data_IF_235055521005
#
_entry.id   IF_235055521005
#
_cell.length_a   1.000
_cell.length_b   1.000
_cell.length_c   1.000
_cell.angle_alpha   90.00
_cell.angle_beta   90.00
_cell.angle_gamma   90.00
#
_symmetry.space_group_name_H-M   'P 1'
#
loop_
_entity.id
_entity.type
_entity.pdbx_description
1 polymer ?
#
# COMPACT_ATOMS: atom_id res chain seq x y z
N UNK A 1 -19.81 46.80 -66.43
CA UNK A 1 -19.53 45.95 -65.26
C UNK A 1 -17.82 46.14 -65.74
N UNK A 2 -17.00 46.45 -64.13
CA UNK A 2 -15.37 46.40 -64.34
C UNK A 2 -15.42 45.06 -63.88
N UNK A 3 -14.09 44.14 -63.39
CA UNK A 3 -13.53 43.30 -63.26
C UNK A 3 -12.41 43.62 -62.16
N UNK A 4 -12.39 43.12 -60.89
CA UNK A 4 -11.62 44.01 -59.91
C UNK A 4 -10.16 43.13 -60.54
N UNK A 5 -9.40 43.60 -59.94
CA UNK A 5 -7.96 43.18 -60.29
C UNK A 5 -7.14 42.82 -59.29
N UNK A 6 -6.97 41.45 -58.97
CA UNK A 6 -6.35 40.27 -57.88
C UNK A 6 -4.57 41.22 -57.82
N UNK A 7 -5.05 41.84 -56.51
CA UNK A 7 -3.16 41.96 -55.78
C UNK A 7 -2.60 41.18 -55.84
N UNK A 8 -1.25 41.26 -55.59
CA UNK A 8 0.20 40.52 -55.03
C UNK A 8 0.05 39.24 -53.88
N UNK A 9 -0.10 38.65 -54.19
CA UNK A 9 0.15 37.04 -53.28
C UNK A 9 1.29 38.04 -52.14
N UNK A 10 1.16 38.20 -50.49
CA UNK A 10 1.69 38.35 -49.61
C UNK A 10 2.14 36.83 -49.29
N UNK A 11 3.78 37.20 -49.87
CA UNK A 11 4.55 35.73 -49.20
C UNK A 11 4.67 35.61 -47.62
N UNK A 12 4.07 34.33 -47.70
CA UNK A 12 4.18 33.61 -46.75
C UNK A 12 5.51 33.77 -45.60
N UNK A 13 5.17 33.94 -44.68
CA UNK A 13 6.61 34.22 -43.45
C UNK A 13 6.85 32.70 -43.15
N UNK A 14 8.49 32.57 -42.78
CA UNK A 14 8.74 31.41 -42.87
C UNK A 14 7.79 30.43 -41.41
N UNK A 15 7.63 29.32 -41.79
CA UNK A 15 6.42 28.29 -41.20
C UNK A 15 7.30 28.37 -39.86
N UNK A 16 6.34 28.11 -38.30
CA UNK A 16 7.61 28.41 -37.25
C UNK A 16 7.78 27.13 -37.18
N UNK A 17 9.74 27.28 -36.65
CA UNK A 17 9.98 26.20 -36.40
C UNK A 17 9.56 25.14 -35.18
N UNK A 18 9.11 23.66 -35.24
CA UNK A 18 8.54 23.04 -34.18
C UNK A 18 9.48 23.57 -32.88
N UNK A 19 8.76 23.54 -31.79
CA UNK A 19 9.64 24.05 -30.28
C UNK A 19 10.57 22.78 -30.44
N UNK A 20 11.91 23.20 -29.90
CA UNK A 20 12.74 22.45 -29.29
C UNK A 20 12.13 21.09 -28.65
N UNK A 21 12.29 19.95 -28.78
CA UNK A 21 11.87 18.68 -27.92
C UNK A 21 11.75 19.02 -26.59
N UNK A 22 10.81 19.41 -25.97
CA UNK A 22 10.23 19.87 -24.34
C UNK A 22 10.87 18.24 -23.75
N UNK A 23 11.86 18.16 -22.88
CA UNK A 23 11.71 16.86 -21.87
C UNK A 23 10.03 16.98 -21.04
N UNK A 24 9.69 15.98 -21.75
CA UNK A 24 8.57 14.89 -21.23
C UNK A 24 8.18 15.64 -19.73
N UNK A 25 7.41 16.14 -18.89
CA UNK A 25 7.33 16.79 -17.21
C UNK A 25 8.19 14.72 -16.48
N UNK A 26 7.88 14.16 -16.39
CA UNK A 26 7.99 12.98 -15.86
C UNK A 26 9.61 12.68 -15.92
N UNK A 27 10.22 12.70 -16.86
CA UNK A 27 11.29 13.07 -17.40
C UNK A 27 12.35 14.12 -16.90
N UNK A 28 12.05 15.13 -16.47
CA UNK A 28 12.21 16.55 -15.96
C UNK A 28 12.93 16.32 -15.07
N UNK A 29 14.39 16.91 -14.85
CA UNK A 29 15.41 16.72 -13.66
C UNK A 29 15.02 18.14 -12.93
N UNK A 30 14.77 18.51 -11.75
CA UNK A 30 14.53 19.30 -11.38
C UNK A 30 15.61 20.21 -10.27
N UNK A 31 16.22 21.30 -10.09
CA UNK A 31 17.12 21.72 -9.45
C UNK A 31 16.87 21.26 -7.95
N UNK A 32 17.82 20.86 -7.09
CA UNK A 32 18.16 20.54 -5.71
C UNK A 32 16.81 20.96 -4.71
N UNK A 33 17.13 22.21 -4.99
CA UNK A 33 16.20 23.17 -4.25
C UNK A 33 14.79 23.59 -4.36
N UNK A 34 14.17 22.65 -5.53
CA UNK A 34 12.63 22.05 -5.68
C UNK A 34 12.80 20.47 -5.23
N UNK A 35 13.50 19.65 -5.86
CA UNK A 35 13.55 18.63 -5.97
C UNK A 35 14.01 17.80 -4.42
N UNK A 36 14.34 18.35 -3.80
CA UNK A 36 14.52 18.00 -1.91
C UNK A 36 12.90 18.65 -1.53
N UNK A 37 13.06 19.72 -1.42
CA UNK A 37 11.34 19.73 -0.62
C UNK A 37 9.83 19.05 -1.19
N UNK A 38 10.24 18.12 -2.37
CA UNK A 38 9.14 17.98 -3.18
C UNK A 38 9.24 16.00 -2.78
N UNK A 39 10.74 15.63 -2.95
CA UNK A 39 10.97 14.29 -2.26
C UNK A 39 10.37 14.22 -0.91
N UNK A 40 10.79 14.95 -0.11
CA UNK A 40 10.65 15.09 1.44
C UNK A 40 8.86 15.17 1.78
N UNK A 41 8.32 15.68 0.55
CA UNK A 41 6.29 15.64 1.16
C UNK A 41 6.38 14.11 0.34
N UNK A 42 6.56 13.74 -0.28
CA UNK A 42 6.49 12.29 -0.74
C UNK A 42 6.80 11.33 0.50
N UNK A 43 7.97 11.34 1.10
CA UNK A 43 8.26 10.89 2.23
C UNK A 43 7.33 11.20 3.62
N UNK A 44 7.06 12.00 4.01
CA UNK A 44 5.94 13.12 4.48
C UNK A 44 4.54 12.14 4.77
N UNK A 45 4.40 11.81 3.25
CA UNK A 45 2.75 11.52 2.85
C UNK A 45 2.75 10.26 3.48
N UNK A 46 3.70 9.24 3.19
CA UNK A 46 3.62 7.90 3.00
C UNK A 46 4.58 6.71 4.34
N UNK A 47 5.06 7.65 5.20
CA UNK A 47 5.95 7.62 6.39
C UNK A 47 5.23 6.71 7.25
N UNK A 48 4.29 6.88 7.70
CA UNK A 48 3.23 6.57 8.64
C UNK A 48 2.65 5.29 8.11
N UNK A 49 2.32 5.03 6.48
CA UNK A 49 1.80 3.90 5.85
C UNK A 49 2.95 2.71 5.75
N UNK A 50 3.99 3.07 5.83
CA UNK A 50 4.86 2.02 5.34
C UNK A 50 5.21 1.73 6.49
N UNK A 51 5.39 2.40 7.73
CA UNK A 51 5.71 1.79 9.10
C UNK A 51 4.64 1.05 9.77
N UNK A 52 3.97 1.01 9.26
CA UNK A 52 2.13 0.45 9.80
C UNK A 52 2.63 -1.22 9.73
N UNK A 53 2.75 -1.89 8.33
CA UNK A 53 3.01 -3.44 8.57
C UNK A 53 4.22 -3.96 9.35
N UNK A 54 5.19 -3.00 9.36
CA UNK A 54 6.12 -3.75 10.21
C UNK A 54 5.64 -3.56 11.89
N UNK A 55 5.21 -2.68 12.22
CA UNK A 55 4.93 -2.73 13.48
C UNK A 55 3.59 -3.44 13.93
N UNK A 56 3.10 -3.63 12.74
CA UNK A 56 1.54 -4.48 13.06
C UNK A 56 2.20 -5.80 13.60
N UNK A 57 2.69 -6.52 12.47
CA UNK A 57 3.40 -7.74 12.65
C UNK A 57 4.75 -8.16 13.50
N UNK A 58 5.45 -7.01 13.27
CA UNK A 58 6.08 -6.80 14.59
C UNK A 58 5.98 -7.60 16.06
N UNK A 59 4.85 -6.45 16.53
CA UNK A 59 4.19 -7.01 17.58
C UNK A 59 2.97 -7.88 17.90
N UNK A 60 2.23 -8.32 17.02
CA UNK A 60 1.99 -9.55 16.54
C UNK A 60 2.85 -10.51 17.07
N UNK A 61 3.75 -10.88 16.74
CA UNK A 61 5.14 -11.67 16.94
C UNK A 61 5.62 -11.87 18.64
N UNK A 62 5.56 -10.89 19.03
CA UNK A 62 5.86 -10.48 19.99
C UNK A 62 7.60 -9.51 20.26
N UNK A 63 7.88 -9.25 19.06
CA UNK A 63 9.54 -8.77 18.96
C UNK A 63 9.78 -7.93 20.10
N UNK A 64 10.76 -8.16 20.40
CA UNK A 64 11.43 -7.03 21.21
C UNK A 64 11.82 -5.82 20.39
N UNK A 65 11.80 -4.18 21.55
CA UNK A 65 12.48 -3.44 21.08
C UNK A 65 13.21 -3.51 19.97
N UNK A 66 14.40 -3.72 20.25
CA UNK A 66 15.52 -4.08 19.16
C UNK A 66 14.91 -4.88 17.67
N UNK A 67 14.64 -5.80 17.91
CA UNK A 67 13.98 -6.84 16.88
C UNK A 67 12.72 -5.62 16.25
N UNK A 68 12.18 -5.09 16.45
CA UNK A 68 11.02 -3.94 16.18
C UNK A 68 11.52 -2.78 15.03
N UNK A 69 12.82 -2.28 16.19
CA UNK A 69 13.54 -1.12 15.43
C UNK A 69 14.59 -1.61 13.52
N UNK A 70 15.20 -3.09 14.24
CA UNK A 70 15.55 -4.02 12.93
C UNK A 70 14.54 -4.13 11.99
N UNK A 71 13.28 -4.45 11.84
CA UNK A 71 12.33 -4.39 11.34
C UNK A 71 11.59 -3.24 10.51
N UNK A 72 11.60 -2.26 11.34
CA UNK A 72 11.25 -1.32 10.59
C UNK A 72 12.30 -0.61 9.43
N UNK A 73 13.64 -0.95 9.60
CA UNK A 73 14.68 -0.34 9.06
C UNK A 73 14.56 -0.78 8.17
N UNK A 74 14.82 -2.25 8.01
CA UNK A 74 14.37 -3.28 7.12
C UNK A 74 13.06 -3.07 5.80
N UNK A 75 12.29 -2.78 6.49
CA UNK A 75 11.09 -2.25 5.78
C UNK A 75 11.08 -1.13 4.98
N UNK A 76 11.58 0.24 5.30
CA UNK A 76 12.37 1.43 4.51
C UNK A 76 13.45 1.42 3.39
N UNK A 77 14.24 0.12 3.79
CA UNK A 77 15.35 0.02 2.90
C UNK A 77 14.43 -0.77 1.86
N UNK A 78 13.63 -1.84 1.79
CA UNK A 78 13.17 -2.43 0.94
C UNK A 78 12.26 -1.42 -0.03
N UNK A 79 11.25 -0.46 0.93
CA UNK A 79 10.58 0.36 0.24
C UNK A 79 11.54 1.04 -0.70
N UNK A 80 12.34 1.77 -0.11
CA UNK A 80 13.97 2.73 -0.94
C UNK A 80 14.17 1.84 -2.10
N UNK A 81 14.34 0.58 -2.13
CA UNK A 81 14.86 -0.22 -3.40
C UNK A 81 13.94 -0.38 -4.18
N UNK A 82 12.95 -0.37 -3.86
CA UNK A 82 11.56 -1.03 -4.83
C UNK A 82 11.29 0.60 -5.19
N UNK A 83 11.08 1.43 -4.32
CA UNK A 83 10.76 2.63 -5.17
C UNK A 83 11.90 3.27 -6.31
N UNK A 84 12.79 3.39 -5.93
CA UNK A 84 14.20 3.55 -6.75
C UNK A 84 14.33 3.13 -8.40
N UNK A 85 14.13 1.23 -7.82
CA UNK A 85 13.94 0.37 -9.25
C UNK A 85 12.62 0.76 -10.16
N UNK A 86 11.93 1.33 -9.77
CA UNK A 86 10.20 1.23 -10.01
C UNK A 86 10.27 2.70 -10.72
N UNK A 87 11.16 3.63 -9.95
CA UNK A 87 11.07 4.96 -10.92
C UNK A 87 12.30 5.27 -11.63
N UNK A 88 13.50 4.37 -12.00
CA UNK A 88 14.39 4.54 -12.65
C UNK A 88 14.49 3.38 -13.82
N UNK A 89 14.26 2.05 -13.12
CA UNK A 89 13.65 1.14 -14.03
C UNK A 89 15.54 0.69 -14.50
N UNK A 90 15.36 -0.68 -14.80
CA UNK A 90 16.55 -1.65 -14.96
C UNK A 90 16.30 -2.51 -16.11
N UNK A 91 16.96 -1.99 -17.44
CA UNK A 91 17.28 -2.96 -18.56
C UNK A 91 15.66 -3.10 -19.56
N UNK A 92 15.30 -2.12 -19.14
CA UNK A 92 13.76 -2.31 -19.71
C UNK A 92 12.77 -3.63 -19.41
N UNK A 93 13.49 -4.05 -18.11
CA UNK A 93 12.89 -5.63 -17.67
C UNK A 93 12.20 -4.92 -16.63
N UNK A 94 12.61 -4.46 -15.63
CA UNK A 94 11.87 -3.72 -14.42
C UNK A 94 11.78 -2.48 -14.00
N UNK A 95 10.64 -1.48 -13.41
CA UNK A 95 10.24 -0.09 -13.41
C UNK A 95 9.23 0.61 -14.34
N UNK A 96 8.33 0.88 -14.05
CA UNK A 96 7.39 1.62 -14.98
C UNK A 96 7.91 3.10 -15.65
N UNK A 97 9.05 3.38 -14.83
CA UNK A 97 9.49 4.78 -14.87
C UNK A 97 8.46 5.91 -14.64
N UNK A 98 7.53 5.51 -14.14
CA UNK A 98 6.72 6.78 -13.33
C UNK A 98 7.03 7.27 -11.97
N UNK A 99 6.13 8.60 -11.73
CA UNK A 99 6.83 8.68 -10.18
C UNK A 99 5.65 8.56 -9.36
N UNK A 100 6.51 6.79 -8.92
CA UNK A 100 5.47 5.96 -8.66
C UNK A 100 6.36 5.01 -7.15
N UNK A 101 5.42 5.09 -6.04
CA UNK A 101 6.22 4.85 -4.63
C UNK A 101 5.76 3.00 -4.36
N UNK A 102 6.82 2.33 -3.92
CA UNK A 102 6.16 1.00 -4.08
C UNK A 102 6.49 1.14 -2.16
N UNK A 103 5.92 0.32 -1.46
CA UNK A 103 6.02 0.18 -0.08
C UNK A 103 5.50 -1.26 -0.04
N UNK A 104 5.87 -1.77 1.65
CA UNK A 104 5.06 -2.82 2.17
C UNK A 104 3.36 -2.46 2.30
N UNK A 105 2.94 -3.58 1.43
CA UNK A 105 1.21 -2.88 1.43
C UNK A 105 0.89 -3.51 2.63
N UNK A 106 -0.53 -2.39 2.95
CA UNK A 106 -1.48 -2.97 3.76
C UNK A 106 -2.16 -4.07 3.63
N UNK A 107 -3.00 -4.47 2.58
CA UNK A 107 -3.32 -5.99 2.01
C UNK A 107 -2.51 -7.23 2.47
N UNK A 108 -1.19 -6.99 2.69
CA UNK A 108 -0.59 -7.93 3.29
C UNK A 108 -0.82 -8.49 4.70
N UNK A 109 -1.09 -7.87 5.58
CA UNK A 109 -1.28 -7.19 6.70
C UNK A 109 -2.33 -8.69 7.59
N UNK A 110 -3.68 -8.89 7.02
CA UNK A 110 -4.58 -10.09 7.71
C UNK A 110 -3.88 -10.90 7.49
N UNK A 111 -4.08 -11.63 5.75
CA UNK A 111 -2.99 -13.01 5.90
C UNK A 111 -1.64 -12.98 6.33
N UNK A 112 -0.88 -12.01 6.95
CA UNK A 112 0.39 -12.66 7.78
C UNK A 112 -0.19 -12.59 8.83
N UNK A 113 -1.24 -11.58 9.40
CA UNK A 113 -1.71 -12.39 11.10
C UNK A 113 -2.15 -13.27 11.14
N UNK A 114 -3.06 -13.98 9.68
CA UNK A 114 -3.67 -15.30 10.69
C UNK A 114 -2.85 -16.17 10.37
N UNK A 115 -1.37 -16.15 9.60
CA UNK A 115 0.10 -17.07 9.45
C UNK A 115 0.56 -16.74 10.88
N UNK A 116 1.04 -15.99 11.37
CA UNK A 116 1.07 -15.50 12.95
C UNK A 116 0.54 -16.56 14.11
N UNK A 117 -0.90 -16.45 13.98
CA UNK A 117 -1.82 -17.18 14.67
C UNK A 117 -1.98 -18.26 14.53
N UNK A 118 -1.44 -18.83 13.70
CA UNK A 118 -1.55 -20.57 13.40
C UNK A 118 -0.20 -20.78 13.17
N UNK A 119 0.68 -20.26 13.50
CA UNK A 119 2.11 -20.76 13.33
C UNK A 119 2.76 -20.74 14.70
N UNK A 120 3.61 -21.57 15.80
CA UNK A 120 4.42 -21.76 17.10
C UNK A 120 5.31 -20.33 17.28
N UNK A 121 4.94 -19.76 18.53
CA UNK A 121 6.17 -18.74 18.49
C UNK A 121 7.23 -18.95 18.23
N UNK A 122 8.17 -18.32 17.54
CA UNK A 122 9.70 -18.14 16.67
C UNK A 122 9.37 -18.68 15.69
N UNK A 123 8.88 -19.75 15.02
CA UNK A 123 8.30 -19.37 13.58
C UNK A 123 7.66 -19.11 12.73
N UNK A 124 6.91 -17.94 13.50
CA UNK A 124 5.92 -16.66 12.65
C UNK A 124 6.48 -16.27 11.66
N UNK A 125 7.45 -15.40 11.67
CA UNK A 125 7.69 -14.15 11.09
C UNK A 125 8.80 -15.60 9.81
N UNK A 126 9.86 -16.81 10.28
CA UNK A 126 9.58 -17.61 9.13
C UNK A 126 9.07 -18.48 7.90
N UNK A 127 7.50 -18.23 8.86
CA UNK A 127 6.51 -18.95 7.85
C UNK A 127 6.25 -17.70 7.34
N UNK A 128 6.00 -16.59 7.67
CA UNK A 128 5.20 -15.27 6.85
C UNK A 128 6.43 -15.22 5.42
N UNK A 129 8.06 -15.31 5.62
CA UNK A 129 8.71 -15.10 4.60
C UNK A 129 8.82 -16.11 3.76
N UNK A 130 9.00 -17.23 3.96
CA UNK A 130 8.87 -18.45 3.36
C UNK A 130 7.65 -18.32 2.29
N UNK A 131 6.28 -17.61 2.76
CA UNK A 131 5.13 -17.60 2.05
C UNK A 131 5.14 -16.46 1.16
N UNK A 132 5.81 -15.06 1.77
CA UNK A 132 6.13 -13.17 0.78
C UNK A 132 7.37 -14.00 -0.13
N UNK A 133 7.96 -14.75 -0.09
CA UNK A 133 8.76 -15.03 -1.14
C UNK A 133 7.99 -15.94 -2.27
N UNK A 134 7.25 -16.63 -1.94
CA UNK A 134 6.97 -17.53 -2.99
C UNK A 134 5.63 -16.80 -3.65
N UNK A 135 4.99 -15.58 -3.12
CA UNK A 135 4.17 -14.44 -3.63
C UNK A 135 4.89 -13.93 -4.21
N UNK A 136 6.01 -13.48 -4.14
CA UNK A 136 6.82 -12.92 -5.53
C UNK A 136 7.58 -13.01 -6.09
N UNK A 137 8.10 -14.49 -6.11
CA UNK A 137 8.20 -15.54 -7.45
C UNK A 137 6.61 -16.18 -8.08
N UNK A 138 5.55 -15.95 -7.66
CA UNK A 138 4.44 -16.00 -8.12
C UNK A 138 4.21 -14.85 -9.16
N UNK A 139 4.08 -13.71 -8.64
CA UNK A 139 3.94 -12.33 -9.23
C UNK A 139 4.88 -12.09 -10.34
N UNK A 140 6.33 -12.54 -10.32
CA UNK A 140 7.19 -12.64 -11.32
C UNK A 140 6.58 -13.61 -12.75
N UNK A 141 5.97 -14.46 -12.27
CA UNK A 141 5.52 -15.60 -13.67
C UNK A 141 4.48 -14.81 -14.01
N UNK A 142 3.39 -14.39 -13.10
CA UNK A 142 1.77 -13.95 -13.55
C UNK A 142 2.37 -12.77 -14.66
N UNK A 143 3.18 -12.15 -13.71
CA UNK A 143 3.09 -10.17 -14.28
C UNK A 143 3.19 -10.40 -15.77
N UNK A 144 3.66 -10.90 -16.63
CA UNK A 144 3.73 -10.72 -17.79
C UNK A 144 2.24 -11.41 -18.93
N UNK A 145 1.84 -12.19 -17.97
CA UNK A 145 0.24 -12.39 -18.19
C UNK A 145 -1.13 -11.74 -17.81
N UNK A 146 -0.42 -10.96 -16.54
CA UNK A 146 -1.28 -10.54 -15.71
C UNK A 146 -2.67 -9.70 -16.56
N UNK A 147 -2.48 -8.94 -17.77
CA UNK A 147 -3.40 -8.00 -18.59
C UNK A 147 -4.76 -9.27 -18.83
N UNK A 148 -4.25 -10.47 -19.41
CA UNK A 148 -5.01 -11.64 -19.32
C UNK A 148 -6.30 -12.32 -17.82
N UNK A 149 -5.31 -12.09 -16.59
CA UNK A 149 -6.05 -12.49 -15.67
C UNK A 149 -6.94 -11.06 -15.18
N UNK A 150 -6.90 -9.74 -15.25
CA UNK A 150 -7.30 -8.70 -14.82
C UNK A 150 -9.39 -8.74 -15.40
N UNK A 151 -9.27 -9.64 -16.44
CA UNK A 151 -10.48 -9.81 -16.23
C UNK A 151 -11.28 -10.47 -15.28
N UNK A 152 -10.61 -11.45 -14.53
CA UNK A 152 -11.54 -12.00 -12.66
C UNK A 152 -10.73 -11.30 -11.83
N UNK A 153 -10.67 -9.96 -12.40
CA UNK A 153 -10.68 -8.81 -10.63
C UNK A 153 -10.87 -7.70 -11.46
N UNK A 154 -12.27 -7.78 -11.90
CA UNK A 154 -12.40 -5.98 -12.28
C UNK A 154 -12.90 -5.57 -10.77
N UNK A 155 -13.47 -4.36 -11.69
CA UNK A 155 -13.54 -3.30 -10.15
C UNK A 155 -14.44 -3.61 -9.19
N UNK A 156 -15.34 -4.53 -9.51
CA UNK A 156 -16.81 -4.68 -8.32
C UNK A 156 -15.52 -5.65 -7.51
N UNK A 157 -14.76 -6.80 -8.11
CA UNK A 157 -14.20 -7.63 -6.88
C UNK A 157 -12.99 -6.76 -5.83
N UNK A 158 -12.01 -6.17 -7.31
CA UNK A 158 -10.84 -5.45 -6.66
C UNK A 158 -11.79 -4.00 -5.10
N UNK A 159 -12.99 -3.64 -5.58
CA UNK A 159 -13.74 -2.71 -4.44
C UNK A 159 -14.19 -3.67 -3.53
N UNK A 160 -14.69 -4.73 -3.32
CA UNK A 160 -15.05 -5.83 -2.26
C UNK A 160 -13.39 -6.02 -1.82
N UNK A 161 -12.52 -6.57 -2.07
CA UNK A 161 -10.95 -6.60 -1.51
C UNK A 161 -10.72 -5.47 -0.68
N UNK A 162 -10.53 -4.18 -1.48
CA UNK A 162 -10.11 -3.28 -1.01
C UNK A 162 -10.60 -2.56 0.19
N UNK A 163 -12.38 -2.96 0.18
CA UNK A 163 -12.87 -2.60 1.26
C UNK A 163 -12.51 -3.84 2.73
N UNK A 164 -12.80 -4.96 2.47
CA UNK A 164 -12.49 -5.63 3.15
C UNK A 164 -11.02 -5.65 4.00
N UNK A 165 -10.23 -5.22 3.08
CA UNK A 165 -8.85 -4.27 3.75
C UNK A 165 -8.52 -3.69 4.56
N UNK A 166 -9.65 -2.59 4.86
CA UNK A 166 -10.07 -1.41 5.74
C UNK A 166 -10.90 -2.15 6.89
N UNK A 167 -11.88 -2.83 6.55
CA UNK A 167 -12.79 -3.56 7.99
C UNK A 167 -12.24 -4.23 8.75
N UNK A 168 -11.58 -5.35 8.18
CA UNK A 168 -11.04 -6.48 9.06
C UNK A 168 -10.10 -6.29 9.65
N UNK A 169 -8.95 -4.98 9.08
CA UNK A 169 -7.90 -4.43 9.96
C UNK A 169 -8.49 -3.70 11.07
N UNK A 170 -9.79 -3.03 11.18
CA UNK A 170 -10.09 -2.15 12.42
C UNK A 170 -9.78 -2.55 13.87
N UNK A 171 -10.48 -3.80 13.82
CA UNK A 171 -9.87 -4.30 15.26
C UNK A 171 -8.56 -3.96 15.41
N UNK A 172 -7.31 -3.93 14.83
CA UNK A 172 -5.64 -3.63 15.18
C UNK A 172 -5.70 -1.91 15.91
N UNK A 173 -6.32 -1.14 15.32
CA UNK A 173 -5.73 0.45 15.68
C UNK A 173 -7.09 0.58 16.59
N UNK A 174 -8.28 -0.17 16.67
CA UNK A 174 -9.40 -0.06 18.41
C UNK A 174 -8.05 -0.55 19.08
N UNK A 175 -7.67 -2.08 19.48
CA UNK A 175 -6.82 -2.66 20.60
C UNK A 175 -5.18 -1.57 20.71
N UNK A 176 -4.92 -1.24 20.10
CA UNK A 176 -4.03 -0.15 19.83
C UNK A 176 -4.64 1.14 21.00
N UNK A 177 -5.56 1.94 20.50
CA UNK A 177 -6.51 2.82 21.03
C UNK A 177 -6.43 2.78 22.97
N UNK A 178 -6.79 0.98 23.30
CA UNK A 178 -6.65 0.42 24.50
C UNK A 178 -5.33 0.21 25.42
N UNK A 179 -4.42 0.34 24.48
CA UNK A 179 -2.98 0.50 25.28
C UNK A 179 -2.27 -0.95 24.35
N UNK A 180 -3.19 -1.74 23.74
CA UNK A 180 -2.04 -2.50 23.05
C UNK A 180 -2.24 -4.26 23.46
N UNK A 181 -1.37 -4.35 24.85
CA UNK A 181 -1.77 -5.35 25.14
C UNK A 181 -2.96 -5.77 26.22
N UNK A 182 -3.55 -6.66 25.54
CA UNK A 182 -5.20 -7.07 26.22
C UNK A 182 -4.55 -7.68 27.80
N UNK A 183 -3.58 -8.12 28.22
CA UNK A 183 -3.28 -8.88 29.00
C UNK A 183 -3.17 -7.83 30.26
N UNK A 184 -2.44 -6.48 29.89
CA UNK A 184 -2.14 -5.79 30.92
C UNK A 184 -3.73 -5.69 31.47
N UNK A 185 -3.10 -4.96 33.04
CA UNK A 185 -4.54 -4.61 33.95
C UNK A 185 -4.91 -3.27 33.62
N UNK A 186 -4.30 -2.45 32.89
CA UNK A 186 -5.06 -0.90 32.53
C UNK A 186 -5.60 -0.89 30.89
N UNK A 187 -5.55 -2.20 30.57
CA UNK A 187 -6.23 -2.17 29.22
C UNK A 187 -7.92 -1.20 29.03
N UNK A 188 -7.84 -0.64 28.38
CA UNK A 188 -8.89 0.23 28.20
C UNK A 188 -9.14 1.20 29.06
N UNK A 189 -8.33 1.69 29.82
CA UNK A 189 -8.22 2.61 30.71
C UNK A 189 -8.04 3.85 29.98
N UNK A 190 -8.95 5.09 30.55
CA UNK A 190 -9.19 6.24 30.17
C UNK A 190 -8.03 7.08 29.58
N UNK A 191 -7.19 7.17 30.06
CA UNK A 191 -5.57 7.22 29.81
C UNK A 191 -5.62 7.26 28.04
N UNK A 192 -5.75 6.11 28.16
CA UNK A 192 -5.51 5.45 26.75
C UNK A 192 -6.01 5.73 25.43
N UNK A 193 -7.56 6.10 25.95
CA UNK A 193 -8.78 6.34 25.02
C UNK A 193 -8.44 7.52 24.63
N UNK A 194 -8.32 8.74 25.80
CA UNK A 194 -8.29 10.02 25.59
C UNK A 194 -6.80 10.14 24.78
N UNK A 195 -5.92 9.78 24.84
CA UNK A 195 -4.82 9.93 24.21
C UNK A 195 -5.02 9.56 22.64
N UNK A 196 -5.76 8.39 22.48
CA UNK A 196 -6.51 7.90 20.89
C UNK A 196 -7.12 8.93 20.65
N UNK A 197 -8.29 9.71 21.45
CA UNK A 197 -9.07 10.27 20.83
C UNK A 197 -8.23 11.51 20.37
N UNK A 198 -7.40 12.28 21.28
CA UNK A 198 -6.75 13.44 20.84
C UNK A 198 -5.75 13.20 19.48
N UNK A 199 -5.52 12.05 19.21
CA UNK A 199 -4.85 12.12 18.29
C UNK A 199 -5.91 11.88 17.04
N UNK A 200 -6.91 11.21 16.73
CA UNK A 200 -7.71 11.19 16.22
C UNK A 200 -8.59 12.74 15.85
N UNK A 201 -8.36 13.50 16.78
CA UNK A 201 -9.28 15.00 16.66
C UNK A 201 -7.97 15.69 15.84
N UNK A 202 -7.08 15.74 16.53
CA UNK A 202 -6.10 16.29 16.01
C UNK A 202 -5.57 16.36 14.48
N UNK A 203 -5.76 14.81 14.06
CA UNK A 203 -5.69 14.80 12.61
C UNK A 203 -6.83 15.61 11.66
N UNK A 204 -7.80 15.19 12.39
CA UNK A 204 -9.73 15.74 11.98
C UNK A 204 -9.25 17.43 11.85
N UNK A 205 -8.54 18.12 12.89
CA UNK A 205 -8.47 19.24 12.80
C UNK A 205 -7.84 19.87 11.49
N UNK A 206 -6.58 19.30 11.54
CA UNK A 206 -5.36 18.91 10.30
C UNK A 206 -6.38 19.21 8.92
N UNK A 207 -7.03 18.21 9.00
CA UNK A 207 -7.71 17.74 7.69
C UNK A 207 -8.97 19.18 7.41
N UNK A 208 -9.83 19.28 8.33
CA UNK A 208 -10.63 20.22 8.36
C UNK A 208 -9.88 21.88 8.08
N UNK A 209 -9.07 22.34 8.42
CA UNK A 209 -8.82 23.72 8.66
C UNK A 209 -7.17 23.73 8.20
N UNK A 210 -6.39 22.42 7.76
CA UNK A 210 -5.12 22.92 6.89
C UNK A 210 -5.51 23.09 5.69
N UNK A 211 -4.25 23.61 4.83
CA UNK A 211 -4.36 24.12 3.49
C UNK A 211 -2.99 23.37 2.97
N UNK A 212 -2.94 23.20 1.59
CA UNK A 212 -2.30 22.28 0.48
C UNK A 212 -1.52 21.44 1.33
N UNK A 213 -0.30 21.91 1.40
CA UNK A 213 0.41 20.44 2.43
C UNK A 213 0.44 19.68 3.71
N UNK A 214 -0.01 20.92 4.61
CA UNK A 214 -0.65 20.61 5.56
C UNK A 214 -1.31 19.09 5.77
N UNK A 215 -2.77 19.03 4.96
CA UNK A 215 -3.48 18.27 4.58
C UNK A 215 -2.94 16.80 4.44
N UNK A 216 -2.63 16.84 3.48
CA UNK A 216 -1.43 15.71 2.98
C UNK A 216 -0.55 15.03 4.22
N UNK A 217 -0.27 15.64 5.43
CA UNK A 217 0.96 15.23 6.07
C UNK A 217 0.00 15.04 7.66
N UNK A 218 -1.07 15.29 7.66
CA UNK A 218 -1.94 15.49 8.51
C UNK A 218 -2.31 14.30 9.28
N UNK A 219 -1.75 12.77 8.82
CA UNK A 219 -1.88 11.82 9.63
C UNK A 219 -0.28 11.87 10.55
N UNK A 220 1.09 12.16 9.93
CA UNK A 220 2.04 12.14 9.97
C UNK A 220 2.23 13.65 11.40
N UNK A 221 1.54 14.25 10.84
CA UNK A 221 1.50 15.59 11.91
C UNK A 221 0.70 15.12 13.68
N UNK A 222 -0.29 14.29 13.22
CA UNK A 222 -0.93 14.07 14.15
C UNK A 222 -0.12 12.52 15.13
N UNK A 223 0.72 11.93 13.98
CA UNK A 223 1.80 10.93 15.40
C UNK A 223 2.04 11.81 16.08
N UNK A 224 2.77 13.01 15.83
CA UNK A 224 4.26 13.36 16.38
C UNK A 224 3.42 14.06 17.18
N UNK A 225 2.01 15.14 17.19
CA UNK A 225 1.32 15.39 17.91
C UNK A 225 1.05 14.86 19.43
N UNK A 226 0.47 13.44 18.74
CA UNK A 226 -0.31 12.75 20.23
C UNK A 226 1.42 12.07 20.85
N UNK A 227 2.34 11.70 20.08
CA UNK A 227 3.62 11.03 20.90
C UNK A 227 4.07 12.32 21.58
N UNK A 228 4.27 13.23 21.60
CA UNK A 228 4.77 14.83 22.06
C UNK A 228 3.66 14.95 23.62
N UNK A 229 1.90 14.73 22.62
CA UNK A 229 1.33 14.88 24.26
C UNK A 229 1.34 13.37 25.50
N UNK A 230 1.80 12.87 24.75
CA UNK A 230 1.89 11.52 25.72
C UNK A 230 3.38 11.39 26.81
N UNK A 231 4.40 12.25 26.23
CA UNK A 231 5.43 12.15 27.02
C UNK A 231 5.18 12.94 28.45
N UNK A 232 4.44 13.77 28.37
CA UNK A 232 3.75 14.42 29.96
C UNK A 232 3.15 12.83 31.04
N UNK A 233 2.41 11.95 30.25
CA UNK A 233 2.14 10.52 30.68
C UNK A 233 3.08 9.19 30.97
N UNK A 234 3.92 10.03 30.68
CA UNK A 234 5.20 8.61 30.81
C UNK A 234 5.46 7.89 29.40
N UNK A 235 3.80 7.99 28.87
CA UNK A 235 3.27 6.84 27.56
C UNK A 235 4.34 6.78 26.91
N UNK A 236 5.89 7.40 26.59
CA UNK A 236 6.79 7.58 25.49
C UNK A 236 7.56 6.81 26.07
N UNK A 237 8.42 5.94 25.57
CA UNK A 237 9.70 4.99 25.90
C UNK A 237 10.85 5.11 25.55
N UNK A 238 11.51 5.46 26.17
CA UNK A 238 12.84 6.12 24.91
C UNK A 238 14.20 4.99 25.24
N UNK A 239 13.76 4.26 25.77
CA UNK A 239 14.69 2.91 25.58
C UNK A 239 15.38 2.43 24.42
N UNK A 240 14.28 2.37 23.75
CA UNK A 240 14.84 1.58 22.20
C UNK A 240 16.30 3.32 21.71
N UNK A 241 15.51 4.37 21.91
CA UNK A 241 16.35 5.62 21.28
C UNK A 241 18.03 5.23 21.54
N UNK A 242 18.29 5.01 23.29
CA UNK A 242 19.18 4.41 23.98
C UNK A 242 20.29 3.38 23.61
N UNK A 243 19.60 2.78 23.09
CA UNK A 243 20.48 1.37 22.40
C UNK A 243 20.61 0.82 20.66
N UNK A 244 19.60 1.72 19.67
CA UNK A 244 19.72 1.69 18.53
C UNK A 244 21.07 2.03 18.35
N UNK A 245 21.84 1.05 17.62
CA UNK A 245 22.79 1.45 16.40
C UNK A 245 23.09 2.40 15.72
N UNK A 246 23.59 3.73 15.57
CA UNK A 246 23.46 4.93 14.69
C UNK A 246 23.30 4.30 13.21
N UNK A 247 23.98 3.69 13.21
CA UNK A 247 24.23 2.96 11.46
C UNK A 247 24.25 1.37 11.05
N UNK A 248 23.36 0.74 10.57
CA UNK A 248 23.28 -0.64 10.82
C UNK A 248 22.62 -1.40 9.71
N UNK A 249 23.37 -1.77 8.33
CA UNK A 249 21.96 -2.67 7.73
C UNK A 249 21.76 -4.08 7.87
N UNK A 250 20.52 -4.08 7.04
CA UNK A 250 19.46 -5.09 7.80
C UNK A 250 20.77 -6.44 7.63
N UNK A 251 20.58 -7.39 8.63
CA UNK A 251 21.87 -8.49 8.07
C UNK A 251 20.76 -9.71 7.59
N UNK A 252 21.13 -10.76 6.43
CA UNK A 252 20.27 -11.66 6.15
C UNK A 252 19.63 -12.38 6.74
N UNK A 253 18.40 -12.83 6.70
CA UNK A 253 17.77 -13.49 7.35
C UNK A 253 17.89 -13.65 9.06
N UNK A 254 17.91 -12.11 9.45
CA UNK A 254 17.86 -11.48 11.16
C UNK A 254 17.04 -12.21 12.09
N UNK A 255 15.58 -12.46 10.88
CA UNK A 255 14.60 -13.47 11.81
C UNK A 255 14.37 -14.67 11.79
N UNK A 256 15.38 -15.41 11.35
CA UNK A 256 15.36 -17.25 10.57
C UNK A 256 15.28 -17.15 9.43
N UNK A 257 15.42 -18.56 9.23
CA UNK A 257 15.65 -19.00 7.40
C UNK A 257 14.08 -19.25 7.12
N UNK A 258 13.59 -18.66 6.43
CA UNK A 258 12.10 -19.20 5.69
C UNK A 258 11.39 -20.35 5.48
N UNK A 259 10.21 -20.46 6.01
CA UNK A 259 9.73 -21.81 6.01
C UNK A 259 8.49 -21.81 4.96
N UNK A 260 8.69 -22.79 4.42
CA UNK A 260 7.43 -23.07 3.34
C UNK A 260 6.36 -23.46 3.51
N UNK A 261 5.15 -22.93 3.81
CA UNK A 261 3.99 -23.66 4.55
C UNK A 261 2.86 -23.12 3.86
N UNK A 262 2.45 -24.84 2.56
CA UNK A 262 1.80 -24.15 1.89
C UNK A 262 0.05 -23.82 1.61
N UNK A 263 -0.72 -23.47 2.85
CA UNK A 263 -1.53 -22.63 3.19
C UNK A 263 -1.31 -21.47 3.15
N UNK A 264 0.06 -20.87 4.14
CA UNK A 264 0.44 -19.68 4.03
C UNK A 264 0.75 -19.08 2.78
N UNK A 265 1.42 -19.98 1.75
CA UNK A 265 1.89 -19.76 0.74
C UNK A 265 0.55 -19.16 -0.37
N UNK A 266 -0.63 -20.33 -0.32
CA UNK A 266 -2.12 -20.19 -0.71
C UNK A 266 -2.46 -18.78 -0.90
N UNK A 267 -2.88 -18.38 1.09
CA UNK A 267 -3.03 -17.05 0.90
C UNK A 267 -2.44 -15.82 0.64
N UNK A 268 -1.22 -15.64 0.71
CA UNK A 268 -0.52 -14.90 0.12
C UNK A 268 -0.50 -14.35 -1.44
N UNK A 269 -0.79 -15.47 -2.19
CA UNK A 269 -0.58 -16.01 -3.49
C UNK A 269 -2.22 -15.00 -3.94
N UNK A 270 -3.25 -15.12 -3.66
CA UNK A 270 -4.26 -15.20 -3.36
C UNK A 270 -4.01 -13.66 -3.65
N UNK A 271 -3.58 -13.04 -2.11
CA UNK A 271 -3.40 -11.49 -1.88
C UNK A 271 -2.41 -11.08 -2.94
N UNK A 272 -1.44 -11.56 -3.23
CA UNK A 272 -0.43 -11.03 -4.31
C UNK A 272 -1.25 -10.57 -5.40
N UNK A 273 -2.50 -11.63 -6.24
CA UNK A 273 -3.53 -11.24 -7.17
C UNK A 273 -3.76 -9.52 -6.86
N UNK A 274 -4.42 -9.33 -5.65
CA UNK A 274 -4.95 -7.90 -5.32
C UNK A 274 -3.86 -6.90 -5.43
N UNK A 275 -2.98 -7.33 -4.61
CA UNK A 275 -2.09 -6.29 -5.07
C UNK A 275 -1.30 -5.95 -6.54
N UNK A 276 -0.77 -6.69 -7.63
CA UNK A 276 -0.74 -6.97 -8.56
C UNK A 276 -2.04 -5.97 -9.21
N UNK A 277 -3.47 -5.71 -8.55
CA UNK A 277 -4.35 -5.15 -9.34
C UNK A 277 -4.76 -4.02 -8.70
N UNK A 278 -4.33 -3.62 -7.41
CA UNK A 278 -3.78 -2.04 -7.20
C UNK A 278 -2.64 -1.26 -7.75
N UNK A 279 -1.26 -1.99 -8.04
CA UNK A 279 -0.30 -1.93 -8.49
C UNK A 279 -0.67 -1.42 -10.05
N UNK A 280 -1.44 -2.22 -10.52
CA UNK A 280 -2.02 -1.73 -11.88
C UNK A 280 -3.01 -0.51 -12.39
N UNK A 281 -3.81 -0.88 -10.73
CA UNK A 281 -4.67 0.59 -10.97
C UNK A 281 -4.00 2.21 -10.78
N UNK A 282 -2.73 1.76 -9.48
CA UNK A 282 -2.40 3.11 -9.26
C UNK A 282 -1.58 3.41 -10.58
N UNK A 283 -0.74 2.51 -11.43
CA UNK A 283 0.30 3.02 -12.37
C UNK A 283 -0.94 3.69 -13.81
N UNK A 284 -1.84 2.97 -13.87
CA UNK A 284 -3.23 3.98 -14.57
C UNK A 284 -3.55 5.37 -14.26
N UNK A 285 -3.89 5.40 -13.07
CA UNK A 285 -4.14 6.77 -12.48
C UNK A 285 -2.75 7.27 -12.60
N UNK A 286 -1.34 7.40 -12.12
CA UNK A 286 -0.11 8.13 -12.46
C UNK A 286 0.15 8.31 -13.85
N UNK A 287 -0.43 7.64 -14.72
CA UNK A 287 0.04 7.42 -16.52
C UNK A 287 -1.11 8.65 -16.88
N UNK A 288 -2.24 8.93 -16.18
CA UNK A 288 -3.15 10.36 -16.61
C UNK A 288 -2.90 11.50 -15.98
N UNK A 289 -2.66 11.19 -14.66
CA UNK A 289 -2.05 12.30 -14.20
C UNK A 289 -0.72 13.29 -14.48
N UNK A 290 0.07 12.36 -15.22
CA UNK A 290 1.21 13.01 -15.64
C UNK A 290 0.98 12.78 -17.67
N UNK A 291 0.01 12.46 -18.04
CA UNK A 291 0.06 12.74 -18.88
C UNK A 291 0.83 11.89 -19.97
N UNK A 292 0.80 10.62 -19.37
CA UNK A 292 2.07 9.76 -20.06
C UNK A 292 1.27 8.35 -20.46
N UNK A 293 1.26 7.70 -21.72
CA UNK A 293 0.60 6.72 -22.18
C UNK A 293 1.29 5.40 -21.04
N UNK A 294 0.12 4.46 -20.50
CA UNK A 294 0.38 3.13 -19.75
C UNK A 294 0.37 2.39 -20.35
N UNK A 295 1.07 1.54 -20.73
CA UNK A 295 0.65 0.47 -22.06
C UNK A 295 0.67 -0.69 -20.98
N UNK A 296 0.49 -1.76 -21.26
CA UNK A 296 0.60 -3.59 -20.92
C UNK A 296 2.35 -3.48 -20.43
N UNK A 297 2.86 -3.74 -21.43
CA UNK A 297 4.46 -3.35 -21.38
C UNK A 297 4.61 -2.49 -19.86
N UNK A 298 4.26 -1.59 -19.58
CA UNK A 298 4.64 -0.72 -18.60
C UNK A 298 4.60 -1.15 -16.95
N UNK A 299 3.06 -1.65 -17.59
CA UNK A 299 2.46 -2.54 -15.73
C UNK A 299 3.25 -3.48 -15.40
N UNK A 300 3.40 -4.63 -16.61
CA UNK A 300 4.31 -5.47 -16.67
C UNK A 300 6.02 -5.35 -16.10
N UNK A 301 6.18 -3.98 -16.47
CA UNK A 301 7.56 -3.74 -15.98
C UNK A 301 7.65 -3.79 -14.17
N UNK A 302 6.58 -2.83 -13.84
CA UNK A 302 6.16 -1.96 -12.91
C UNK A 302 5.77 -3.59 -11.75
N UNK A 303 4.62 -4.52 -12.35
CA UNK A 303 4.39 -5.42 -11.66
C UNK A 303 5.89 -6.40 -11.19
N UNK A 304 6.94 -6.82 -12.01
CA UNK A 304 8.34 -7.20 -12.11
C UNK A 304 8.80 -6.66 -10.89
N UNK A 305 8.97 -5.34 -10.40
CA UNK A 305 9.14 -4.77 -9.34
C UNK A 305 8.62 -5.26 -8.09
N UNK A 306 7.28 -5.36 -8.15
CA UNK A 306 6.52 -5.35 -6.81
C UNK A 306 7.10 -6.70 -6.82
N UNK A 307 7.20 -8.07 -7.90
CA UNK A 307 7.88 -9.12 -7.36
C UNK A 307 8.84 -9.18 -7.20
N UNK A 308 10.06 -8.76 -7.31
CA UNK A 308 11.71 -8.95 -7.54
C UNK A 308 11.31 -8.10 -5.66
N UNK A 309 10.63 -6.99 -5.44
CA UNK A 309 11.02 -6.65 -4.02
C UNK A 309 10.20 -7.40 -2.96
N UNK A 310 9.21 -8.50 -3.36
CA UNK A 310 8.37 -9.00 -2.33
C UNK A 310 9.17 -10.05 -2.48
N UNK A 311 9.64 -10.63 -3.55
CA UNK A 311 10.61 -11.86 -3.39
C UNK A 311 12.09 -11.54 -2.51
N UNK A 312 12.91 -10.99 -2.85
CA UNK A 312 14.04 -10.58 -2.34
C UNK A 312 13.68 -9.58 -0.62
N UNK A 313 12.76 -8.99 -0.50
CA UNK A 313 12.32 -8.44 0.25
C UNK A 313 12.86 -9.25 2.22
N UNK A 314 12.33 -10.41 2.24
CA UNK A 314 12.03 -11.17 3.35
C UNK A 314 13.51 -11.56 3.58
N UNK A 315 14.20 -11.47 2.72
CA UNK A 315 15.75 -12.11 3.02
C UNK A 315 16.23 -11.24 4.27
N UNK A 316 16.31 -9.86 4.09
CA UNK A 316 16.32 -8.92 4.92
C UNK A 316 15.50 -8.23 5.78
N UNK A 317 14.16 -8.99 6.02
CA UNK A 317 13.11 -8.71 6.62
C UNK A 317 11.69 -7.86 6.34
N UNK A 318 12.04 -7.73 4.71
CA UNK A 318 10.88 -6.88 4.08
C UNK A 318 9.73 -7.88 4.03
N UNK A 319 8.26 -7.30 3.42
CA UNK A 319 6.92 -7.56 3.63
C UNK A 319 6.35 -7.65 2.07
N UNK A 320 5.45 -7.87 1.52
CA UNK A 320 4.92 -7.91 0.18
C UNK A 320 4.56 -6.20 -0.01
N UNK A 321 5.14 -6.06 -1.28
CA UNK A 321 4.89 -4.68 -1.78
C UNK A 321 4.44 -4.35 -3.06
N UNK A 322 3.40 -3.21 -3.22
CA UNK A 322 2.77 -2.97 -4.01
C UNK A 322 2.69 -0.91 -4.08
N UNK A 323 2.05 -1.14 -5.11
CA UNK A 323 1.81 0.88 -4.47
C UNK A 323 1.38 1.13 -3.88
N UNK A 324 1.76 2.66 -3.84
CA UNK A 324 1.53 3.53 -2.34
C UNK A 324 0.30 4.14 -2.99
N UNK A 325 -0.67 4.60 -2.84
CA UNK A 325 -1.90 5.16 -3.43
C UNK A 325 -1.97 6.91 -2.99
N UNK A 326 -1.35 7.46 -1.23
CA UNK A 326 -0.98 7.74 -1.15
C UNK A 326 -0.26 9.02 -1.49
N UNK A 327 1.29 7.99 -2.89
CA UNK A 327 2.32 8.85 -3.29
C UNK A 327 0.94 9.63 -4.28
N UNK A 328 0.18 8.82 -5.15
CA UNK A 328 -0.57 8.98 -6.19
C UNK A 328 -1.74 10.45 -6.06
N UNK A 329 -1.74 10.68 -4.93
CA UNK A 329 -2.81 12.02 -4.44
C UNK A 329 -1.86 12.96 -4.07
N UNK A 330 -0.46 13.10 -3.90
CA UNK A 330 0.70 13.97 -4.04
C UNK A 330 0.99 14.27 -5.07
N UNK A 331 1.32 13.35 -5.90
CA UNK A 331 1.54 13.69 -7.49
C UNK A 331 0.01 14.69 -8.00
N UNK A 332 -1.41 14.18 -7.97
CA UNK A 332 -2.24 15.11 -8.17
C UNK A 332 -2.12 16.40 -7.45
N UNK A 333 -1.97 16.31 -6.54
CA UNK A 333 -1.76 17.36 -5.81
C UNK A 333 -1.05 18.80 -6.23
N UNK A 334 0.14 17.96 -5.85
CA UNK A 334 1.17 19.08 -6.39
C UNK A 334 1.86 19.35 -7.50
N UNK A 335 0.64 18.81 -8.43
CA UNK A 335 1.58 18.62 -9.99
C UNK A 335 3.50 18.62 -10.43
N UNK A 336 3.73 18.01 -9.41
CA UNK A 336 5.40 17.85 -9.42
C UNK A 336 5.26 16.27 -9.97
N UNK A 337 5.57 16.16 -11.41
CA UNK A 337 5.39 14.73 -12.52
C UNK A 337 6.24 14.29 -12.40
N UNK A 338 7.66 14.56 -12.02
CA UNK A 338 9.11 14.33 -12.01
C UNK A 338 9.24 13.01 -11.29
N UNK A 339 9.62 11.65 -12.00
CA UNK A 339 9.63 10.73 -11.58
C UNK A 339 11.07 10.44 -10.92
N UNK A 340 12.24 11.81 -10.92
CA UNK A 340 13.55 11.54 -10.09
C UNK A 340 12.96 12.60 -8.85
N UNK A 341 12.07 12.55 -8.77
CA UNK A 341 11.34 13.38 -7.43
C UNK A 341 11.31 12.20 -6.35
N UNK A 342 10.59 11.61 -6.62
CA UNK A 342 9.95 9.69 -6.29
C UNK A 342 10.93 9.16 -5.95
N UNK A 343 11.96 8.96 -7.32
CA UNK A 343 13.67 8.41 -7.03
C UNK A 343 14.70 9.08 -5.96
N UNK A 344 14.38 10.39 -5.79
CA UNK A 344 15.20 10.93 -4.15
C UNK A 344 14.53 10.58 -3.20
N UNK A 345 13.38 10.81 -3.27
CA UNK A 345 12.30 9.85 -1.63
C UNK A 345 12.80 8.34 -1.53
N UNK A 346 12.83 7.82 -2.57
CA UNK A 346 13.53 6.25 -2.30
C UNK A 346 14.90 6.46 -2.11
N UNK A 347 15.93 7.20 -2.86
CA UNK A 347 17.30 7.07 -1.95
C UNK A 347 16.95 7.69 -0.23
N UNK A 348 16.30 8.73 0.02
CA UNK A 348 15.99 9.32 1.31
C UNK A 348 15.44 7.78 2.16
N UNK A 349 14.80 7.13 1.78
CA UNK A 349 14.36 5.65 2.66
C UNK A 349 15.48 5.07 2.86
N UNK A 350 16.47 4.74 1.67
CA UNK A 350 17.34 4.15 1.69
C UNK A 350 18.30 4.23 3.02
N UNK A 351 18.34 5.67 2.69
CA UNK A 351 19.44 6.84 3.87
C UNK A 351 18.21 6.39 5.53
N UNK A 352 17.22 6.34 5.36
CA UNK A 352 16.54 5.96 6.38
C UNK A 352 16.41 4.83 7.01
N UNK A 353 16.59 4.01 5.96
CA UNK A 353 16.89 2.01 6.47
C UNK A 353 17.72 1.89 7.07
N UNK A 354 19.27 2.20 6.51
CA UNK A 354 20.95 2.32 6.75
C UNK A 354 21.20 3.00 8.00
N UNK A 355 19.69 4.13 9.15
CA UNK A 355 20.28 4.70 10.47
C UNK A 355 18.75 4.33 11.16
N UNK A 356 19.15 2.85 12.06
CA UNK A 356 17.74 2.20 12.77
C UNK A 356 17.55 3.07 14.08
N UNK A 357 18.41 3.80 14.17
CA UNK A 357 18.24 5.05 14.99
C UNK A 357 16.88 6.12 14.54
N UNK A 358 16.78 6.44 13.65
CA UNK A 358 15.67 6.86 12.88
C UNK A 358 14.37 5.80 12.88
N UNK A 359 14.91 4.66 12.84
CA UNK A 359 13.44 3.76 13.33
C UNK A 359 12.92 3.48 14.57
N UNK A 360 13.83 4.04 15.85
CA UNK A 360 14.02 4.02 16.67
C UNK A 360 12.80 4.88 17.47
N UNK A 361 12.68 6.30 16.91
CA UNK A 361 12.50 7.42 16.99
C UNK A 361 11.11 6.96 16.56
N UNK A 362 10.53 5.94 15.61
CA UNK A 362 8.94 5.49 15.13
C UNK A 362 8.30 4.92 16.35
N UNK A 363 9.31 4.09 16.95
CA UNK A 363 8.81 3.19 18.35
C UNK A 363 8.52 3.86 19.47
N UNK A 364 9.30 5.06 19.51
CA UNK A 364 8.37 6.07 20.93
C UNK A 364 6.98 6.56 20.44
N UNK A 365 6.61 6.49 19.44
CA UNK A 365 4.83 6.43 19.48
C UNK A 365 4.15 5.34 19.84
N UNK A 366 3.32 6.01 20.84
CA UNK A 366 2.44 4.90 21.64
C UNK A 366 1.88 4.23 20.91
N UNK A 367 1.28 3.36 21.46
CA UNK A 367 0.67 2.59 21.19
C UNK A 367 -1.08 3.15 21.07
N UNK A 368 -1.53 4.05 21.79
CA UNK A 368 -3.00 4.65 22.00
C UNK A 368 -2.60 6.00 20.53
N UNK A 369 -1.62 6.13 20.41
CA UNK A 369 -1.27 7.35 19.21
C UNK A 369 -1.27 6.86 18.09
N UNK A 370 -0.68 5.63 17.91
CA UNK A 370 -0.99 4.74 16.83
C UNK A 370 -2.62 3.93 16.39
N UNK A 371 -3.28 3.89 17.71
CA UNK A 371 -4.78 3.82 17.89
C UNK A 371 -5.64 4.87 16.85
N UNK A 372 -5.51 5.73 17.37
CA UNK A 372 -6.17 7.22 17.09
C UNK A 372 -6.40 7.18 15.70
N UNK A 373 -4.71 7.00 14.77
CA UNK A 373 -4.05 7.69 13.43
C UNK A 373 -4.54 6.62 12.35
N UNK A 374 -4.50 5.17 13.20
CA UNK A 374 -4.71 3.88 12.61
C UNK A 374 -6.42 3.72 12.24
N UNK A 375 -7.16 4.36 13.34
CA UNK A 375 -8.50 4.83 12.87
C UNK A 375 -8.69 5.23 11.48
N UNK A 376 -8.03 6.48 11.59
CA UNK A 376 -8.04 7.03 9.92
C UNK A 376 -7.62 6.43 8.75
N UNK A 377 -6.24 5.38 8.79
CA UNK A 377 -5.89 4.95 8.08
C UNK A 377 -6.70 3.75 7.17
N UNK A 378 -6.82 3.56 8.52
CA UNK A 378 -8.03 1.81 7.37
C UNK A 378 -9.18 1.75 7.19
N UNK A 379 -10.16 3.48 7.94
CA UNK A 379 -11.31 3.84 7.40
C UNK A 379 -10.89 4.31 5.94
N UNK A 380 -10.02 5.15 5.75
CA UNK A 380 -9.45 5.48 4.51
C UNK A 380 -9.37 4.58 3.53
N UNK A 381 -8.81 3.37 3.84
CA UNK A 381 -9.00 2.09 3.26
C UNK A 381 -10.19 1.83 2.66
N UNK A 382 -10.85 1.50 3.78
CA UNK A 382 -12.40 1.45 3.61
C UNK A 382 -13.16 2.08 2.62
N UNK A 383 -13.15 3.02 3.12
CA UNK A 383 -13.83 4.06 1.97
C UNK A 383 -13.19 4.39 0.35
N UNK A 384 -11.92 3.93 -0.05
CA UNK A 384 -11.45 3.90 -1.30
C UNK A 384 -12.09 2.50 -1.98
N UNK A 385 -11.90 1.54 -1.04
CA UNK A 385 -12.54 0.73 -1.21
C UNK A 385 -14.30 0.74 -2.22
N UNK A 386 -14.57 1.14 -1.02
CA UNK A 386 -16.46 1.72 -1.39
C UNK A 386 -16.36 2.69 -2.68
N UNK A 387 -15.49 3.49 -2.57
CA UNK A 387 -15.64 4.20 -3.87
C UNK A 387 -16.06 3.56 -5.00
N UNK A 388 -14.40 2.64 -5.07
CA UNK A 388 -14.29 1.45 -6.20
C UNK A 388 -15.22 1.13 -6.43
N UNK A 389 -16.16 0.27 -5.74
CA UNK A 389 -17.61 -0.31 -5.97
C UNK A 389 -18.80 0.52 -6.60
N UNK A 390 -18.91 1.68 -6.37
CA UNK A 390 -19.75 2.62 -6.40
C UNK A 390 -19.45 3.43 -8.15
N UNK A 391 -17.94 2.86 -8.76
CA UNK A 391 -18.23 3.51 -9.91
C UNK A 391 -18.08 2.12 -10.73
N UNK A 392 -17.62 1.12 -10.23
CA UNK A 392 -18.40 -0.45 -10.87
C UNK A 392 -19.57 -1.27 -10.95
N UNK A 393 -20.94 -0.23 -10.58
CA UNK A 393 -21.88 -0.24 -10.96
C UNK A 393 -22.93 -1.22 -10.18
N UNK A 394 -23.35 -0.54 -9.30
CA UNK A 394 -23.83 -1.67 -8.08
C UNK A 394 -25.68 -1.66 -8.82
N UNK A 395 -25.96 -1.16 -10.02
CA UNK A 395 -27.04 -1.14 -10.65
C UNK A 395 -27.66 -2.88 -10.94
N UNK A 396 -26.95 -3.28 -10.90
CA UNK A 396 -27.26 -5.29 -11.61
C UNK A 396 -27.67 -5.54 -10.21
N UNK A 397 -28.75 -6.57 -10.05
CA UNK A 397 -28.68 -6.98 -8.97
C UNK A 397 -27.80 -8.39 -8.27
N UNK A 398 -27.18 -8.99 -9.82
CA UNK A 398 -25.86 -9.83 -9.90
C UNK A 398 -24.51 -9.40 -8.79
N UNK A 399 -24.67 -7.84 -8.99
CA UNK A 399 -23.59 -7.37 -8.27
C UNK A 399 -23.27 -7.21 -7.43
N UNK A 400 -25.11 -6.48 -7.02
CA UNK A 400 -25.19 -6.31 -5.76
C UNK A 400 -25.09 -7.39 -4.30
N UNK A 401 -25.60 -8.63 -5.25
CA UNK A 401 -25.72 -10.20 -4.61
C UNK A 401 -24.23 -10.53 -4.44
N UNK A 402 -23.45 -10.17 -5.82
CA UNK A 402 -22.20 -10.63 -5.61
C UNK A 402 -20.88 -10.15 -4.30
N UNK A 403 -21.30 -8.11 -4.37
CA UNK A 403 -20.62 -7.88 -3.44
C UNK A 403 -21.08 -7.53 -1.34
N UNK A 404 -22.52 -7.95 -1.72
CA UNK A 404 -22.63 -8.68 0.14
C UNK A 404 -22.83 -10.00 0.21
N UNK A 405 -22.23 -10.90 -0.21
CA UNK A 405 -22.07 -12.56 0.00
C UNK A 405 -20.44 -12.09 -0.04
N UNK A 406 -19.60 -11.73 -0.56
CA UNK A 406 -18.24 -11.69 -0.63
C UNK A 406 -17.82 -10.79 0.56
N UNK A 407 -18.20 -9.48 0.78
CA UNK A 407 -17.76 -8.61 1.94
C UNK A 407 -18.53 -9.72 3.08
N UNK A 408 -19.87 -10.36 3.12
CA UNK A 408 -20.14 -11.51 4.08
C UNK A 408 -19.10 -12.75 4.94
N UNK A 409 -18.95 -13.27 3.91
CA UNK A 409 -17.80 -14.40 3.54
C UNK A 409 -16.15 -13.20 4.21
N UNK A 410 -15.63 -12.30 4.00
CA UNK A 410 -14.55 -11.59 4.56
C UNK A 410 -14.92 -11.31 5.85
N UNK A 411 -16.17 -10.90 6.36
CA UNK A 411 -16.53 -10.65 8.18
C UNK A 411 -16.65 -11.19 8.88
N UNK A 412 -16.99 -12.70 8.60
CA UNK A 412 -17.22 -14.01 8.99
C UNK A 412 -16.18 -14.02 10.15
N UNK A 413 -14.39 -14.22 9.68
CA UNK A 413 -13.75 -14.56 11.17
C UNK A 413 -13.52 -13.60 11.94
N UNK A 414 -13.83 -12.05 11.68
CA UNK A 414 -13.74 -11.14 12.16
C UNK A 414 -15.06 -11.14 13.28
N UNK A 415 -16.51 -11.45 13.37
CA UNK A 415 -17.58 -11.30 13.69
C UNK A 415 -17.58 -12.81 14.57
N UNK A 416 -17.23 -13.89 14.64
CA UNK A 416 -17.30 -15.59 14.87
C UNK A 416 -15.66 -15.96 14.79
N UNK A 417 -14.49 -15.25 15.48
CA UNK A 417 -12.94 -16.05 15.68
C UNK A 417 -13.52 -17.73 16.06
N UNK A 418 -13.12 -18.37 15.54
CA UNK A 418 -13.24 -19.67 15.55
C UNK A 418 -14.44 -20.43 14.47
N UNK A 419 -15.06 -19.30 13.70
CA UNK A 419 -16.32 -20.39 13.16
C UNK A 419 -15.63 -21.48 12.17
N UNK A 420 -14.24 -21.11 11.95
CA UNK A 420 -13.66 -22.47 10.75
C UNK A 420 -12.80 -23.20 11.38
N UNK A 421 -12.78 -23.30 13.08
CA UNK A 421 -12.04 -24.33 13.96
C UNK A 421 -12.48 -25.97 13.71
N UNK A 422 -13.38 -26.22 12.78
CA UNK A 422 -13.83 -27.71 12.62
C UNK A 422 -13.38 -27.62 11.09
N UNK A 423 -12.42 -26.89 10.32
CA UNK A 423 -12.25 -27.31 8.90
C UNK A 423 -10.17 -27.73 9.17
N UNK A 424 -10.01 -28.06 8.11
CA UNK A 424 -9.06 -28.77 7.80
C UNK A 424 -7.10 -27.44 8.09
N UNK A 425 -6.38 -27.48 8.44
CA UNK A 425 -5.40 -26.20 8.65
C UNK A 425 -5.45 -25.53 7.71
N UNK A 426 -5.17 -26.12 6.38
CA UNK A 426 -5.21 -25.32 5.45
C UNK A 426 -6.70 -24.54 4.98
N UNK A 427 -7.83 -25.12 5.68
CA UNK A 427 -8.54 -24.07 4.60
C UNK A 427 -8.88 -22.62 6.00
N UNK A 428 -8.66 -22.97 7.48
CA UNK A 428 -8.97 -22.43 8.62
C UNK A 428 -7.40 -21.00 7.88
N UNK A 429 -6.39 -21.29 7.62
CA UNK A 429 -5.58 -20.47 7.27
C UNK A 429 -5.92 -19.47 6.43
N UNK A 430 -6.77 -19.93 5.19
CA UNK A 430 -6.82 -19.07 4.06
C UNK A 430 -8.61 -18.68 4.46
N UNK A 431 -9.22 -19.33 5.03
CA UNK A 431 -10.73 -18.90 5.36
C UNK A 431 -10.56 -17.51 6.56
N UNK A 432 -9.58 -17.76 7.44
CA UNK A 432 -9.29 -17.03 8.63
C UNK A 432 -8.83 -15.80 8.39
N UNK A 433 -8.11 -15.44 6.95
CA UNK A 433 -7.92 -14.22 6.78
C UNK A 433 -9.34 -13.54 5.51
N UNK A 434 -9.66 -12.63 6.64
CA UNK A 434 -11.29 -12.20 5.77
C UNK A 434 -11.10 -11.93 4.41
N UNK A 435 -9.62 -11.24 3.81
CA UNK A 435 -9.22 -10.77 2.76
C UNK A 435 -9.09 -12.11 1.39
N UNK A 436 -8.79 -13.00 2.35
CA UNK A 436 -8.53 -14.00 1.25
C UNK A 436 -9.73 -14.78 1.05
N UNK A 437 -10.66 -15.21 2.28
CA UNK A 437 -12.06 -15.53 1.88
C UNK A 437 -12.79 -14.62 1.28
N UNK A 438 -13.09 -13.29 1.37
CA UNK A 438 -13.71 -12.44 0.44
C UNK A 438 -13.02 -12.35 -1.33
N UNK A 439 -11.64 -11.97 -1.16
CA UNK A 439 -11.31 -12.26 -2.34
C UNK A 439 -12.01 -13.52 -3.37
N UNK A 440 -11.42 -14.88 -2.70
CA UNK A 440 -11.69 -16.02 -3.48
C UNK A 440 -13.64 -15.94 -3.76
N UNK A 441 -14.41 -15.86 -2.45
CA UNK A 441 -15.74 -15.47 -3.07
C UNK A 441 -15.99 -14.33 -3.96
N UNK A 442 -15.71 -13.34 -4.26
CA UNK A 442 -15.83 -12.38 -5.26
C UNK A 442 -15.54 -13.00 -6.41
N UNK A 443 -14.41 -13.50 -6.49
CA UNK A 443 -13.67 -13.79 -8.24
C UNK A 443 -14.78 -15.47 -8.36
N UNK A 444 -15.05 -16.47 -7.24
CA UNK A 444 -15.96 -17.38 -7.50
C UNK A 444 -17.47 -16.69 -8.04
N UNK A 445 -17.88 -15.87 -7.41
CA UNK A 445 -19.40 -15.39 -7.75
C UNK A 445 -19.25 -14.60 -8.96
N UNK A 446 -18.17 -13.62 -9.07
CA UNK A 446 -17.98 -13.11 -10.45
C UNK A 446 -17.64 -13.95 -11.77
N UNK A 447 -17.12 -14.97 -11.55
CA UNK A 447 -16.69 -16.25 -12.73
C UNK A 447 -18.21 -16.74 -12.65
N UNK A 448 -19.73 -17.01 -11.70
CA UNK A 448 -20.82 -17.40 -11.84
C UNK A 448 -21.81 -17.13 -12.60
N UNK A 449 -21.62 -15.43 -11.88
CA UNK A 449 -22.70 -14.54 -12.82
C UNK A 449 -22.31 -13.83 -14.55
N UNK A 450 -20.88 -13.72 -14.47
CA UNK A 450 -20.46 -13.62 -15.52
C UNK A 450 -20.23 -13.76 -16.67
N UNK A 451 -19.38 -15.62 -16.00
CA UNK A 451 -18.69 -16.27 -17.01
C UNK A 451 -19.53 -17.49 -17.44
N UNK A 452 -19.60 -17.74 -16.57
CA UNK A 452 -20.49 -19.54 -16.87
C UNK A 452 -22.14 -19.16 -17.18
N UNK A 453 -22.17 -19.08 -18.17
CA UNK A 453 -23.70 -19.40 -18.92
C UNK A 453 -24.35 -18.22 -19.60
N UNK A 454 -23.11 -17.25 -19.81
CA UNK A 454 -23.48 -15.92 -20.96
C UNK A 454 -23.21 -16.39 -22.13
N UNK A 455 -23.95 -17.88 -23.16
CA UNK A 455 -24.17 -18.08 -24.20
C UNK A 455 -24.95 -15.96 -24.87
N UNK A 456 -24.47 -15.19 -25.33
CA UNK A 456 -25.33 -13.96 -25.98
C UNK A 456 -25.30 -12.88 -25.00
N UNK A 457 -24.78 -11.68 -24.38
CA UNK A 457 -24.58 -10.79 -24.20
C UNK A 457 -23.30 -9.90 -24.67
N UNK A 458 -23.55 -9.09 -25.68
CA UNK A 458 -21.81 -8.37 -26.36
C UNK A 458 -21.41 -7.55 -25.22
N UNK A 459 -20.35 -7.89 -24.60
CA UNK A 459 -19.15 -6.52 -24.25
C UNK A 459 -20.03 -5.09 -24.15
N UNK A 460 -20.28 -4.61 -23.46
CA UNK A 460 -21.00 -3.37 -23.18
C UNK A 460 -19.27 -2.53 -23.76
N UNK A 461 -19.42 -1.97 -24.87
CA UNK A 461 -17.87 -0.49 -25.51
C UNK A 461 -17.95 0.03 -24.39
N UNK A 462 -17.09 -0.50 -24.29
CA UNK A 462 -16.62 1.48 -23.42
C UNK A 462 -16.45 2.30 -23.94
N UNK A 463 -17.11 3.23 -24.17
CA UNK A 463 -17.60 4.26 -24.64
C UNK A 463 -16.22 5.54 -24.58
N UNK A 464 -15.50 5.14 -25.59
CA UNK A 464 -14.30 6.25 -25.69
C UNK A 464 -15.33 7.91 -25.95
N UNK A 465 -14.99 8.43 -25.09
CA UNK A 465 -15.50 9.98 -24.81
C UNK A 465 -14.54 10.72 -24.15
#
# INVERSE_FOLDING_TARGET
MAQPVLGPAEAAGPCPTPPETSVHPVDEKLRLSRLVPAALQHIAAMYAGVVTPPLIIGQAVGLDPAGMTRLIAASLLIAGCATVLQTLGVGGFAGNRLPFVNAASSAGIAPMLAIAETTAPGHQLPAIYGAVIVAGGFCLAVGPFFGRLLRFFPPLVTGVVITLIGVTLMPVPVSWAQGGDKSAADFGAMKYLALAAFTLVVILLIQRFGRGFLKQVALLMGLLIGTLAAIPFGLADFSALKSAPVAALPTPFAFGAPEFRPAAILSLCIVMLVLMTESSAGMLALGEICDRRTDGRTITRGLRTDGIATLLGPVFGGFPTSAFAQNVGVVSLTKVRSRYVVAAAGGALLVLGAFPVLGAVVSLVPMPVLGGAGIVLFGSIAVSGIRTLSEAGLDDSSNIILVAVALGAGIIPLAAPGFYAGFPSWAQTVLGSGISAGALVAVLLNLFFHHLGTHGRPAVALKSS
#
